data_IF_481860886234
#
_entry.id   IF_481860886234
#
_cell.length_a   1.000
_cell.length_b   1.000
_cell.length_c   1.000
_cell.angle_alpha   90.00
_cell.angle_beta   90.00
_cell.angle_gamma   90.00
#
_symmetry.space_group_name_H-M   'P 1'
#
loop_
_entity.id
_entity.type
_entity.pdbx_description
1 polymer ?
#
# COMPACT_ATOMS: atom_id res chain seq x y z
N UNK A 1 -6.48 26.34 6.25
CA UNK A 1 -5.75 25.76 7.17
C UNK A 1 -6.16 24.23 7.81
N UNK A 2 -5.97 23.09 7.45
CA UNK A 2 -6.57 22.38 7.91
C UNK A 2 -5.30 21.70 9.27
N UNK A 3 -5.84 21.35 10.67
CA UNK A 3 -4.76 21.25 11.93
C UNK A 3 -3.84 19.99 11.01
N UNK A 4 -2.43 20.49 10.79
CA UNK A 4 -1.92 19.20 10.95
C UNK A 4 -1.59 18.17 11.69
N UNK A 5 -2.71 17.57 11.86
CA UNK A 5 -2.50 16.04 12.84
C UNK A 5 -0.73 15.70 12.76
N UNK A 6 -0.50 15.51 13.91
CA UNK A 6 0.87 15.29 14.36
C UNK A 6 0.35 13.97 14.74
N UNK A 7 1.71 12.97 13.87
CA UNK A 7 1.41 11.64 13.37
C UNK A 7 2.18 11.31 14.10
N UNK A 8 1.50 10.06 15.22
CA UNK A 8 2.49 8.97 15.60
C UNK A 8 3.89 8.67 15.32
N UNK A 9 4.42 7.62 16.16
CA UNK A 9 5.62 7.38 15.79
C UNK A 9 5.69 6.10 15.09
N UNK A 10 4.65 5.24 15.06
CA UNK A 10 4.04 4.25 14.24
C UNK A 10 3.77 4.39 13.20
N UNK A 11 2.78 5.65 12.82
CA UNK A 11 1.87 6.22 12.23
C UNK A 11 3.29 6.66 10.87
N UNK A 12 4.04 7.34 11.65
CA UNK A 12 5.53 8.14 10.64
C UNK A 12 5.94 6.65 9.91
N UNK A 13 5.90 5.44 10.97
CA UNK A 13 7.01 4.11 10.52
C UNK A 13 6.40 3.70 9.33
N UNK A 14 4.76 3.38 9.65
CA UNK A 14 4.10 2.60 8.42
C UNK A 14 4.03 3.00 7.17
N UNK A 15 3.92 5.26 7.47
CA UNK A 15 4.36 6.30 6.24
C UNK A 15 5.82 6.12 5.60
N UNK A 16 6.29 5.51 6.03
CA UNK A 16 8.20 5.52 5.84
C UNK A 16 8.15 3.94 5.21
N UNK A 17 7.52 3.02 5.48
CA UNK A 17 7.77 1.80 4.82
C UNK A 17 6.73 1.74 3.26
N UNK A 18 5.40 2.45 3.71
CA UNK A 18 4.84 2.16 2.39
C UNK A 18 5.90 3.70 1.15
N UNK A 19 6.46 4.47 1.70
CA UNK A 19 7.05 5.41 0.71
C UNK A 19 8.50 4.36 0.15
N UNK A 20 9.25 3.87 0.83
CA UNK A 20 9.72 2.77 0.59
C UNK A 20 9.68 1.56 -0.17
N UNK A 21 8.61 0.88 -0.04
CA UNK A 21 7.91 0.04 -1.22
C UNK A 21 7.48 0.64 -2.51
N UNK A 22 7.02 2.22 -2.32
CA UNK A 22 7.07 2.45 -3.94
C UNK A 22 8.22 2.98 -4.26
N UNK A 23 9.41 2.86 -3.55
CA UNK A 23 10.53 3.41 -4.13
C UNK A 23 11.03 1.56 -4.88
N UNK A 24 10.80 0.58 -4.48
CA UNK A 24 10.99 -0.36 -4.41
C UNK A 24 10.57 -0.89 -5.64
N UNK A 25 9.40 -0.47 -5.90
CA UNK A 25 8.36 -0.86 -6.88
C UNK A 25 8.85 -0.35 -8.32
N UNK A 26 9.45 0.76 -9.07
CA UNK A 26 10.61 1.56 -8.91
C UNK A 26 11.84 0.50 -9.81
N UNK A 27 12.53 0.16 -9.05
CA UNK A 27 13.57 -0.54 -9.37
C UNK A 27 13.42 -1.97 -10.18
N UNK A 28 11.80 -2.20 -10.32
CA UNK A 28 11.39 -3.59 -10.49
C UNK A 28 11.11 -3.34 -12.00
N UNK A 29 11.82 -4.54 -13.12
CA UNK A 29 11.39 -4.45 -14.31
C UNK A 29 10.09 -3.91 -14.99
N UNK A 30 9.64 -2.81 -15.84
CA UNK A 30 8.57 -2.75 -16.52
C UNK A 30 7.32 -3.47 -16.37
N UNK A 31 7.82 -4.72 -17.00
CA UNK A 31 6.44 -6.06 -17.01
C UNK A 31 5.43 -6.74 -15.93
N UNK A 32 6.63 -6.37 -14.42
CA UNK A 32 6.15 -6.10 -13.17
C UNK A 32 6.00 -5.32 -12.05
N UNK A 33 6.22 -4.17 -12.66
CA UNK A 33 6.42 -2.88 -12.15
C UNK A 33 4.45 -2.96 -11.48
N UNK A 34 3.43 -3.26 -12.33
CA UNK A 34 1.83 -3.36 -11.90
C UNK A 34 1.53 -4.13 -10.67
N UNK A 35 2.18 -5.50 -10.58
CA UNK A 35 1.95 -6.37 -9.97
C UNK A 35 2.44 -5.88 -8.49
N UNK A 36 3.61 -5.63 -8.33
CA UNK A 36 4.35 -4.75 -7.23
C UNK A 36 3.43 -4.01 -6.89
N UNK A 37 3.27 -2.90 -7.77
CA UNK A 37 2.42 -1.80 -7.15
C UNK A 37 1.18 -2.13 -6.63
N UNK A 38 0.23 -3.25 -7.46
CA UNK A 38 -0.92 -3.42 -7.05
C UNK A 38 -1.02 -4.13 -5.22
N UNK A 39 0.31 -5.45 -5.44
CA UNK A 39 0.34 -6.12 -3.97
C UNK A 39 0.80 -4.85 -2.86
N UNK A 40 1.70 -3.76 -2.98
CA UNK A 40 1.53 -2.63 -2.06
C UNK A 40 0.87 -1.70 -2.00
N UNK A 41 -0.10 -1.64 -2.84
CA UNK A 41 -1.08 -1.01 -2.53
C UNK A 41 -2.31 -1.35 -1.92
N UNK A 42 -2.55 -2.89 -2.19
CA UNK A 42 -3.31 -3.70 -1.61
C UNK A 42 -2.83 -4.08 -0.06
N UNK A 43 -1.67 -4.35 0.20
CA UNK A 43 -1.19 -4.77 1.58
C UNK A 43 -1.81 -3.40 2.30
N UNK A 44 -1.39 -2.61 2.35
CA UNK A 44 -1.47 -1.15 2.78
C UNK A 44 -3.05 -0.57 3.30
N UNK A 45 -3.49 -0.65 2.02
CA UNK A 45 -5.08 -0.22 1.86
C UNK A 45 -6.15 -1.56 2.70
N UNK A 46 -5.60 -2.45 2.75
CA UNK A 46 -6.40 -3.76 3.71
C UNK A 46 -6.19 -3.51 4.85
N UNK A 47 -4.64 -3.19 5.17
CA UNK A 47 -4.30 -3.69 6.80
C UNK A 47 -5.15 -2.46 7.23
N UNK A 48 -4.84 -0.91 6.58
CA UNK A 48 -5.39 0.34 7.24
C UNK A 48 -6.48 0.28 7.52
N UNK A 49 -8.11 -0.19 6.57
CA UNK A 49 -8.76 -0.44 6.89
C UNK A 49 -9.34 -1.36 7.94
N UNK A 50 -8.61 -2.52 8.13
CA UNK A 50 -9.11 -3.64 8.88
C UNK A 50 -8.53 -3.62 10.43
N UNK A 51 -7.61 -2.88 10.56
CA UNK A 51 -6.54 -2.84 11.97
C UNK A 51 -6.92 -1.30 12.81
N UNK A 52 -7.37 -1.55 13.56
CA UNK A 52 -7.41 -0.56 14.64
C UNK A 52 -6.36 0.29 15.01
N UNK A 53 -6.04 1.38 14.53
CA UNK A 53 -4.84 2.53 15.28
C UNK A 53 -4.96 2.17 16.87
N UNK A 54 -5.34 1.63 17.47
CA UNK A 54 -5.27 0.87 19.36
C UNK A 54 -4.82 -0.15 19.18
N UNK A 55 -4.37 -0.83 18.12
CA UNK A 55 -3.86 -2.36 18.23
C UNK A 55 -2.49 -2.26 17.83
N UNK A 56 -1.72 -1.77 18.88
CA UNK A 56 0.15 -1.24 18.46
C UNK A 56 0.35 -2.84 18.49
N UNK A 57 0.38 -4.00 19.22
CA UNK A 57 1.00 -4.95 18.82
C UNK A 57 0.57 -5.95 17.68
N UNK A 58 -0.32 -5.63 17.03
CA UNK A 58 -0.51 -5.98 15.57
C UNK A 58 0.22 -4.90 14.58
N UNK A 59 0.01 -4.10 14.94
CA UNK A 59 0.68 -2.67 13.69
C UNK A 59 2.25 -3.00 13.58
N UNK A 60 2.93 -3.34 15.33
CA UNK A 60 4.44 -3.30 15.41
C UNK A 60 4.83 -4.91 14.93
N UNK A 61 4.35 -6.03 14.65
CA UNK A 61 4.17 -7.05 14.15
C UNK A 61 4.04 -7.01 12.82
N UNK A 62 3.10 -6.15 12.21
CA UNK A 62 3.37 -6.43 11.02
C UNK A 62 4.45 -5.42 9.89
N UNK A 63 4.95 -3.81 10.60
CA UNK A 63 5.93 -3.05 10.16
C UNK A 63 6.94 -3.92 10.42
N UNK A 64 7.59 -5.13 11.48
CA UNK A 64 8.15 -5.88 11.28
C UNK A 64 8.26 -7.11 10.24
N UNK A 65 7.61 -7.65 9.83
CA UNK A 65 7.21 -8.65 8.60
C UNK A 65 7.44 -7.92 7.54
N UNK A 66 6.74 -6.62 7.50
CA UNK A 66 6.56 -5.72 5.73
C UNK A 66 8.15 -5.04 5.58
N UNK A 67 9.26 -5.29 6.69
CA UNK A 67 10.73 -4.56 6.50
C UNK A 67 11.34 -5.78 6.19
N UNK A 68 10.94 -7.03 6.61
CA UNK A 68 11.58 -7.67 5.87
C UNK A 68 11.30 -8.46 4.43
N UNK A 69 9.78 -8.23 4.02
CA UNK A 69 9.07 -9.00 2.72
C UNK A 69 9.87 -7.27 1.93
N UNK A 70 10.10 -6.44 2.29
CA UNK A 70 10.56 -5.50 1.19
C UNK A 70 12.04 -5.78 0.99
N UNK A 71 12.67 -5.94 2.24
CA UNK A 71 14.24 -6.30 2.36
C UNK A 71 14.63 -6.91 1.19
N UNK A 72 13.44 -8.06 1.19
CA UNK A 72 13.74 -9.34 0.34
C UNK A 72 13.17 -8.55 -0.99
N UNK A 73 12.38 -8.31 -1.41
CA UNK A 73 11.90 -7.81 -2.54
C UNK A 73 12.94 -6.94 -3.06
N UNK A 74 13.64 -6.02 -2.56
CA UNK A 74 14.88 -4.96 -2.89
C UNK A 74 15.94 -5.44 -3.54
N UNK A 75 16.02 -7.03 -3.05
CA UNK A 75 17.06 -7.56 -3.93
C UNK A 75 16.85 -7.87 -5.44
N UNK A 76 17.95 -7.49 -6.50
CA UNK A 76 17.60 -7.55 -7.62
C UNK A 76 17.97 -8.56 -8.28
N UNK A 77 17.68 -9.84 -7.74
CA UNK A 77 17.52 -10.90 -8.28
C UNK A 77 16.14 -11.51 -8.21
N UNK A 78 15.47 -10.86 -7.28
CA UNK A 78 13.40 -10.68 -7.50
C UNK A 78 12.92 -9.71 -8.40
N UNK A 79 12.63 -10.39 -9.39
CA UNK A 79 12.08 -9.40 -10.31
C UNK A 79 10.83 -9.79 -11.21
N UNK A 80 9.49 -10.57 -10.09
CA UNK A 80 8.24 -10.46 -10.62
C UNK A 80 7.73 -11.02 -8.64
N UNK A 81 6.47 -10.45 -8.59
CA UNK A 81 5.56 -11.47 -7.28
C UNK A 81 4.37 -11.29 -7.84
N UNK A 82 4.11 -12.60 -7.00
CA UNK A 82 2.25 -13.20 -7.27
C UNK A 82 1.89 -11.96 -6.50
N UNK A 83 0.25 -12.21 -7.53
CA UNK A 83 -0.82 -11.33 -7.29
C UNK A 83 -2.15 -12.39 -6.84
N UNK A 84 -3.01 -12.01 -5.89
CA UNK A 84 -3.78 -13.17 -6.39
C UNK A 84 -5.36 -12.40 -7.18
N UNK A 85 -6.30 -13.01 -7.55
CA UNK A 85 -7.71 -12.76 -8.22
C UNK A 85 -8.40 -11.86 -7.13
N UNK A 86 -7.88 -11.88 -5.94
CA UNK A 86 -8.50 -11.22 -4.95
C UNK A 86 -7.93 -9.76 -5.01
N UNK A 87 -6.67 -9.65 -4.92
CA UNK A 87 -6.40 -7.95 -5.44
C UNK A 87 -6.66 -7.46 -6.77
N UNK A 88 -6.67 -8.51 -7.75
CA UNK A 88 -6.70 -8.03 -8.90
C UNK A 88 -8.31 -7.43 -8.38
N UNK A 89 -9.74 -8.35 -8.59
CA UNK A 89 -10.84 -7.88 -7.97
C UNK A 89 -11.00 -6.43 -7.64
N UNK A 90 -10.46 -6.14 -6.51
CA UNK A 90 -9.84 -5.26 -5.17
C UNK A 90 -9.65 -4.10 -6.11
N UNK A 91 -8.31 -3.88 -7.29
CA UNK A 91 -7.70 -2.86 -8.30
C UNK A 91 -9.13 -2.54 -9.03
N UNK A 92 -9.74 -3.37 -9.23
CA UNK A 92 -10.98 -3.26 -10.95
C UNK A 92 -11.90 -2.73 -9.82
N UNK A 93 -12.38 -2.56 -8.81
CA UNK A 93 -13.18 -2.22 -8.24
C UNK A 93 -12.66 -0.67 -7.48
N UNK A 94 -11.93 -0.93 -6.48
CA UNK A 94 -11.13 0.38 -6.45
C UNK A 94 -10.91 1.42 -7.75
N UNK A 95 -10.97 1.36 -8.60
CA UNK A 95 -10.67 2.00 -9.64
C UNK A 95 -12.21 2.20 -10.21
N UNK A 96 -12.87 1.41 -10.41
CA UNK A 96 -14.51 2.45 -10.44
C UNK A 96 -15.26 2.95 -9.87
N UNK A 97 -14.77 3.13 -8.04
CA UNK A 97 -15.51 3.67 -7.16
C UNK A 97 -14.82 5.18 -7.67
N UNK A 98 -13.50 5.08 -7.18
CA UNK A 98 -12.76 6.75 -7.65
C UNK A 98 -13.70 7.30 -8.95
N UNK A 99 -13.61 6.64 -10.12
CA UNK A 99 -14.18 7.28 -11.42
C UNK A 99 -16.11 7.53 -10.99
N UNK A 100 -16.53 6.75 -10.30
CA UNK A 100 -17.97 7.39 -9.89
C UNK A 100 -17.73 8.21 -9.19
N UNK A 101 -16.92 8.27 -8.27
CA UNK A 101 -16.62 9.53 -7.56
C UNK A 101 -15.94 10.75 -7.83
N UNK A 102 -15.42 10.46 -8.78
CA UNK A 102 -14.89 12.13 -9.20
C UNK A 102 -16.02 12.93 -10.79
N UNK A 103 -17.36 11.98 -11.09
CA UNK A 103 -18.46 12.42 -12.10
C UNK A 103 -19.84 12.72 -11.00
N UNK A 104 -19.44 12.25 -9.77
CA UNK A 104 -20.76 12.84 -8.77
C UNK A 104 -20.44 14.63 -8.32
N UNK A 105 -19.08 15.18 -9.03
CA UNK A 105 -18.67 16.45 -8.52
C UNK A 105 -18.99 17.69 -9.36
N UNK A 106 -19.69 17.69 -10.63
CA UNK A 106 -20.09 18.99 -11.59
C UNK A 106 -21.97 18.77 -10.94
N UNK A 107 -22.18 19.62 -10.43
CA UNK A 107 -23.43 20.46 -10.21
C UNK A 107 -23.45 21.58 -11.81
N UNK A 108 -24.57 21.49 -12.78
CA UNK A 108 -24.67 22.17 -13.68
C UNK A 108 -24.82 23.52 -13.73
#
# INVERSE_FOLDING_TARGET
>A
MSPTLRKSGLQKEALALYRRALRMVRSKPPASRLKFSLFVRYTFRTNASNISPRDVSTIEHLLRKGKRQLEMYETPSVKDCWVSEEMRDWDRNWRRAIQNSESTKIPS
#
